data_IF_360125029250
#
_entry.id   IF_360125029250
#
_cell.length_a   1.000
_cell.length_b   1.000
_cell.length_c   1.000
_cell.angle_alpha   90.00
_cell.angle_beta   90.00
_cell.angle_gamma   90.00
#
_symmetry.space_group_name_H-M   'P 1'
#
loop_
_entity.id
_entity.type
_entity.pdbx_description
1 polymer ?
#
# COMPACT_ATOMS: atom_id res chain seq x y z
N UNK A 1 18.90 -11.60 -29.18
CA UNK A 1 18.45 -11.50 -28.10
C UNK A 1 18.76 -10.41 -26.75
N UNK A 2 17.62 -9.43 -26.60
CA UNK A 2 17.59 -9.00 -25.48
C UNK A 2 16.69 -7.84 -25.78
N UNK A 3 15.72 -7.63 -25.68
CA UNK A 3 14.06 -7.10 -25.82
C UNK A 3 13.58 -7.02 -23.90
N UNK A 4 14.47 -7.21 -22.61
CA UNK A 4 13.33 -6.92 -21.46
C UNK A 4 12.71 -5.78 -21.73
N UNK A 5 11.10 -6.50 -22.27
CA UNK A 5 10.35 -5.30 -22.21
C UNK A 5 10.23 -4.93 -21.21
N UNK A 6 10.43 -3.27 -21.04
CA UNK A 6 9.85 -2.83 -19.66
C UNK A 6 8.48 -2.45 -19.27
N UNK A 7 7.18 -3.19 -20.11
CA UNK A 7 6.38 -3.46 -19.50
C UNK A 7 6.13 -4.74 -19.04
N UNK A 8 6.86 -5.72 -19.43
CA UNK A 8 6.33 -7.01 -18.57
C UNK A 8 6.84 -7.03 -17.49
N UNK A 9 8.08 -6.67 -17.01
CA UNK A 9 8.37 -6.63 -15.45
C UNK A 9 7.20 -5.32 -14.78
N UNK A 10 6.65 -4.02 -14.89
CA UNK A 10 5.65 -3.56 -14.68
C UNK A 10 4.33 -4.23 -14.36
N UNK A 11 3.55 -4.89 -15.78
CA UNK A 11 2.94 -5.66 -15.40
C UNK A 11 3.02 -6.95 -14.31
N UNK A 12 3.82 -7.76 -14.27
CA UNK A 12 4.55 -8.40 -13.25
C UNK A 12 4.33 -7.74 -11.67
N UNK A 13 4.85 -6.75 -11.60
CA UNK A 13 4.98 -6.00 -10.54
C UNK A 13 3.66 -5.68 -9.89
N UNK A 14 2.90 -4.87 -10.37
CA UNK A 14 1.03 -4.82 -10.30
C UNK A 14 0.57 -5.66 -10.17
N UNK A 15 0.65 -7.14 -10.93
CA UNK A 15 -0.27 -8.55 -10.39
C UNK A 15 0.61 -9.04 -8.88
N UNK A 16 1.84 -9.04 -9.22
CA UNK A 16 2.26 -9.48 -7.89
C UNK A 16 2.04 -8.62 -6.47
N UNK A 17 1.75 -7.54 -6.93
CA UNK A 17 1.21 -6.53 -5.44
C UNK A 17 -0.36 -6.78 -5.14
N UNK A 18 -1.40 -6.84 -6.24
CA UNK A 18 -3.11 -7.14 -6.39
C UNK A 18 -2.71 -8.58 -5.63
N UNK A 19 -1.66 -9.51 -6.14
CA UNK A 19 -2.14 -11.10 -5.68
C UNK A 19 -1.36 -11.38 -4.39
N UNK A 20 -0.51 -10.42 -3.80
CA UNK A 20 -0.05 -10.22 -2.38
C UNK A 20 -1.45 -9.62 -1.46
N UNK A 21 -1.81 -8.92 -2.15
CA UNK A 21 -2.50 -7.97 -1.12
C UNK A 21 -4.13 -8.68 -0.88
N UNK A 22 -4.47 -9.69 -1.90
CA UNK A 22 -5.23 -10.38 -1.54
C UNK A 22 -5.31 -11.75 -0.96
N UNK A 23 -3.80 -11.86 -0.67
CA UNK A 23 -3.24 -12.76 -0.10
C UNK A 23 -3.42 -12.71 1.57
N UNK A 24 -3.10 -11.18 1.62
CA UNK A 24 -2.88 -10.80 3.19
C UNK A 24 -4.53 -10.41 3.78
N UNK A 25 -5.27 -10.48 2.85
CA UNK A 25 -6.84 -10.17 3.40
C UNK A 25 -7.33 -11.53 3.28
N UNK A 26 -7.08 -12.03 2.58
CA UNK A 26 -7.56 -13.85 2.74
C UNK A 26 -7.33 -14.16 4.43
N UNK A 27 -5.78 -14.17 4.31
CA UNK A 27 -5.07 -14.72 5.66
C UNK A 27 -5.64 -13.86 7.00
N UNK A 28 -5.54 -12.58 6.91
CA UNK A 28 -6.40 -11.49 7.89
C UNK A 28 -7.75 -11.94 8.48
N UNK A 29 -8.18 -12.27 7.33
CA UNK A 29 -9.95 -12.91 7.78
C UNK A 29 -9.80 -13.87 8.22
N UNK A 30 -9.18 -14.83 7.50
CA UNK A 30 -8.94 -16.60 8.64
C UNK A 30 -9.03 -15.82 9.78
N UNK A 31 -7.89 -15.35 9.71
CA UNK A 31 -6.93 -14.94 11.36
C UNK A 31 -7.89 -14.46 12.02
N UNK A 32 -9.24 -13.46 12.13
CA UNK A 32 -9.84 -12.90 12.68
C UNK A 32 -11.02 -14.13 13.02
N UNK A 33 -11.29 -14.68 12.09
CA UNK A 33 -12.36 -15.87 12.09
C UNK A 33 -11.81 -16.86 13.22
N UNK A 34 -10.65 -17.04 13.08
CA UNK A 34 -9.82 -18.32 14.14
C UNK A 34 -10.05 -17.50 15.57
N UNK A 35 -9.57 -16.06 15.34
CA UNK A 35 -9.28 -15.41 16.87
C UNK A 35 -10.92 -15.45 17.50
N UNK A 36 -11.96 -15.11 16.65
CA UNK A 36 -13.41 -15.46 17.48
C UNK A 36 -13.66 -16.59 17.89
N UNK A 37 -13.22 -17.67 17.15
CA UNK A 37 -13.60 -19.04 17.68
C UNK A 37 -13.00 -19.33 18.93
N UNK A 38 -11.53 -19.36 18.71
CA UNK A 38 -10.34 -19.32 20.20
C UNK A 38 -10.98 -19.19 21.34
N UNK A 39 -11.15 -17.89 21.25
CA UNK A 39 -11.56 -16.65 22.94
C UNK A 39 -10.13 -16.71 23.69
N UNK A 40 -10.43 -15.78 24.65
CA UNK A 40 -9.59 -15.62 25.30
C UNK A 40 -8.51 -14.72 24.67
N UNK A 41 -7.34 -14.10 25.64
CA UNK A 41 -6.15 -13.14 25.22
C UNK A 41 -5.44 -13.18 23.72
N UNK A 42 -5.62 -14.36 23.19
CA UNK A 42 -4.83 -14.80 21.95
C UNK A 42 -5.59 -14.54 20.94
N UNK A 43 -7.12 -15.08 21.30
CA UNK A 43 -7.62 -14.84 20.38
C UNK A 43 -8.31 -13.29 20.12
N UNK A 44 -8.61 -12.30 21.36
CA UNK A 44 -8.65 -11.16 20.89
C UNK A 44 -7.48 -10.40 20.24
N UNK A 45 -5.91 -10.70 20.54
CA UNK A 45 -5.20 -10.25 19.81
C UNK A 45 -5.27 -10.34 18.29
N UNK A 46 -6.07 -11.35 17.80
CA UNK A 46 -5.95 -11.98 16.31
C UNK A 46 -7.45 -10.90 15.77
N UNK A 47 -8.26 -10.92 16.62
CA UNK A 47 -8.91 -10.00 16.14
C UNK A 47 -8.76 -8.68 16.01
N UNK A 48 -8.24 -7.84 17.09
CA UNK A 48 -7.73 -6.76 16.83
C UNK A 48 -6.43 -6.92 15.71
N UNK A 49 -5.44 -7.64 15.09
CA UNK A 49 -4.56 -7.36 14.09
C UNK A 49 -5.73 -7.45 12.93
N UNK A 50 -6.41 -8.10 12.63
CA UNK A 50 -7.80 -8.45 11.42
C UNK A 50 -8.44 -6.97 11.23
N UNK A 51 -8.79 -6.22 12.34
CA UNK A 51 -9.65 -5.17 12.15
C UNK A 51 -8.25 -4.33 12.29
N UNK A 52 -7.14 -4.03 12.83
CA UNK A 52 -5.99 -3.37 12.26
C UNK A 52 -5.68 -3.28 10.35
N UNK A 53 -5.72 -4.29 9.92
CA UNK A 53 -5.31 -4.91 8.84
C UNK A 53 -6.21 -4.01 7.53
N UNK A 54 -7.38 -4.12 7.94
CA UNK A 54 -8.76 -3.73 7.66
C UNK A 54 -8.65 -2.05 7.38
N UNK A 55 -8.54 -1.18 8.68
CA UNK A 55 -8.15 -0.01 8.99
C UNK A 55 -7.45 0.68 8.24
N UNK A 56 -5.82 -0.34 8.49
CA UNK A 56 -4.74 0.34 7.76
C UNK A 56 -5.12 0.19 5.88
N UNK A 57 -5.08 -0.46 5.23
CA UNK A 57 -6.03 -1.06 4.58
C UNK A 57 -6.88 -0.20 3.73
N UNK A 58 -7.73 0.50 4.27
CA UNK A 58 -8.69 1.99 3.91
C UNK A 58 -7.58 3.04 3.99
N UNK A 59 -7.56 2.97 4.99
CA UNK A 59 -6.23 4.38 4.98
C UNK A 59 -5.50 4.86 3.87
N UNK A 60 -5.21 3.77 3.64
CA UNK A 60 -3.87 3.59 2.66
C UNK A 60 -4.62 3.70 0.89
N UNK A 61 -5.71 3.06 1.22
CA UNK A 61 -6.69 2.92 -0.43
C UNK A 61 -7.62 4.10 -1.00
N UNK A 62 -8.24 5.20 0.37
CA UNK A 62 -9.01 5.90 0.50
C UNK A 62 -8.23 7.16 -0.35
N UNK A 63 -7.19 7.33 -0.16
CA UNK A 63 -6.31 8.64 -0.95
C UNK A 63 -6.24 7.97 -2.73
N UNK A 64 -6.31 7.02 -2.86
CA UNK A 64 -5.40 6.40 -3.83
C UNK A 64 -6.71 6.89 -5.00
N UNK A 65 -8.02 6.95 -4.66
CA UNK A 65 -9.25 7.73 -5.33
C UNK A 65 -8.68 8.98 -6.13
N UNK A 66 -7.72 9.63 -5.60
CA UNK A 66 -7.37 11.05 -6.12
C UNK A 66 -6.35 10.69 -6.94
N UNK A 67 -5.93 9.76 -7.15
CA UNK A 67 -5.43 9.50 -8.61
C UNK A 67 -5.90 9.62 -9.45
N UNK A 68 -6.70 9.18 -9.73
CA UNK A 68 -8.11 9.47 -10.77
C UNK A 68 -8.14 10.99 -11.51
N UNK A 69 -7.91 11.89 -10.19
CA UNK A 69 -7.84 13.24 -10.63
C UNK A 69 -6.57 14.03 -11.60
N UNK A 70 -7.12 14.34 -12.81
CA UNK A 70 -5.78 14.61 -13.42
C UNK A 70 -5.01 15.94 -13.01
N UNK A 71 -5.92 16.65 -12.29
CA UNK A 71 -5.98 17.92 -11.51
C UNK A 71 -4.79 18.33 -10.55
N UNK A 72 -4.09 17.19 -10.67
CA UNK A 72 -2.85 17.56 -9.40
C UNK A 72 -1.45 16.61 -10.30
N UNK A 73 -0.46 17.37 -9.16
CA UNK A 73 0.89 17.19 -9.43
C UNK A 73 1.25 15.76 -9.00
N UNK A 74 1.85 15.22 -9.51
CA UNK A 74 2.29 13.26 -9.59
C UNK A 74 2.68 13.95 -7.68
N UNK A 75 3.23 14.74 -7.52
CA UNK A 75 4.20 14.84 -5.97
C UNK A 75 3.31 15.15 -5.10
N UNK A 76 2.03 15.64 -5.63
CA UNK A 76 0.99 15.72 -4.48
C UNK A 76 0.03 14.93 -4.27
N UNK A 77 -0.32 14.08 -5.22
CA UNK A 77 -1.23 12.78 -5.33
C UNK A 77 -0.15 11.64 -4.21
N UNK A 78 1.44 11.55 -4.44
CA UNK A 78 2.03 11.07 -3.71
C UNK A 78 2.17 11.34 -1.95
N UNK A 79 2.05 12.63 -1.90
CA UNK A 79 1.92 13.04 -0.48
C UNK A 79 0.64 12.95 0.20
N UNK A 80 -0.44 13.04 -0.57
CA UNK A 80 -1.93 12.87 -0.03
C UNK A 80 -1.76 11.21 0.41
N UNK A 81 -1.18 10.41 -0.36
CA UNK A 81 -1.21 8.77 -0.51
C UNK A 81 -0.59 8.44 0.86
N UNK A 82 0.70 8.91 1.50
CA UNK A 82 1.68 8.78 1.88
C UNK A 82 1.33 8.87 3.77
N UNK A 83 0.91 10.40 3.55
CA UNK A 83 0.68 11.06 4.93
C UNK A 83 -0.62 10.55 6.15
N UNK A 84 -1.69 10.67 5.43
CA UNK A 84 -2.72 9.80 6.29
C UNK A 84 -2.55 8.53 6.59
N UNK A 85 -2.18 7.27 5.25
CA UNK A 85 -1.93 6.31 6.01
C UNK A 85 -0.97 5.55 6.61
N UNK A 86 0.37 6.67 6.67
CA UNK A 86 1.52 6.92 7.83
C UNK A 86 1.18 6.61 9.17
N UNK A 87 0.50 8.16 9.05
CA UNK A 87 0.11 8.34 10.55
C UNK A 87 -0.94 7.52 11.20
N UNK A 88 -2.28 6.93 10.28
CA UNK A 88 -3.10 6.17 11.02
C UNK A 88 -2.50 4.86 11.51
N UNK A 89 -1.62 4.10 10.26
CA UNK A 89 -0.95 3.26 10.65
C UNK A 89 -0.17 3.50 12.04
N UNK A 90 0.50 4.67 12.38
CA UNK A 90 1.28 4.66 13.24
C UNK A 90 0.32 4.46 14.73
N UNK A 91 -0.69 5.00 14.61
CA UNK A 91 -1.77 5.24 16.09
C UNK A 91 -2.41 3.94 16.32
N UNK A 92 -2.63 3.35 15.40
CA UNK A 92 -3.06 1.31 15.20
C UNK A 92 -1.98 1.24 15.97
N UNK A 93 -0.65 1.07 15.38
CA UNK A 93 0.32 0.44 15.57
C UNK A 93 0.84 0.49 17.35
N UNK A 94 0.37 1.47 17.72
CA UNK A 94 0.69 2.20 19.14
C UNK A 94 -0.54 1.03 19.85
N UNK A 95 -1.78 1.41 18.96
CA UNK A 95 -2.92 0.86 20.00
C UNK A 95 -2.73 -0.93 19.88
N UNK A 96 -2.48 -1.41 19.07
CA UNK A 96 -2.03 -3.14 19.41
C UNK A 96 -1.02 -3.47 20.10
N UNK A 97 0.25 -2.95 20.27
CA UNK A 97 0.80 -2.72 20.88
C UNK A 97 2.36 -3.00 19.86
N UNK A 98 2.11 -3.21 18.96
CA UNK A 98 3.23 -3.50 17.97
C UNK A 98 4.66 -3.07 18.01
N UNK A 99 4.34 -1.71 18.42
CA UNK A 99 5.56 -0.80 18.88
C UNK A 99 6.24 -2.02 20.44
N UNK A 100 7.17 -2.19 20.49
CA UNK A 100 7.86 -2.79 21.57
C UNK A 100 8.57 -2.07 22.54
N UNK A 101 8.11 -1.45 23.05
CA UNK A 101 7.43 -0.33 24.45
C UNK A 101 8.55 -0.51 25.58
N UNK A 102 8.56 -2.17 25.55
CA UNK A 102 9.26 -2.82 26.92
C UNK A 102 10.97 -3.00 26.44
N UNK A 103 11.26 -3.16 25.38
CA UNK A 103 12.77 -2.97 24.51
C UNK A 103 13.55 -2.04 24.51
N UNK A 104 13.12 -0.21 24.93
CA UNK A 104 13.77 0.59 25.31
C UNK A 104 13.34 1.80 23.68
N UNK A 105 13.85 2.81 24.16
CA UNK A 105 13.36 4.47 22.95
C UNK A 105 14.16 4.12 22.01
N UNK A 106 15.20 3.13 22.05
CA UNK A 106 15.60 2.74 20.42
C UNK A 106 14.92 1.81 19.56
N UNK A 107 14.52 0.67 20.13
CA UNK A 107 13.19 -0.12 19.36
C UNK A 107 12.06 0.72 19.32
N UNK A 108 11.71 1.36 20.01
CA UNK A 108 10.58 2.90 19.41
C UNK A 108 10.90 3.46 17.74
N UNK A 109 12.19 4.08 18.03
CA UNK A 109 12.80 4.88 16.98
C UNK A 109 12.97 4.08 15.86
N UNK A 110 13.51 2.77 15.78
CA UNK A 110 14.02 1.69 14.88
C UNK A 110 12.51 1.36 14.06
N UNK A 111 11.32 0.93 14.95
CA UNK A 111 10.18 0.40 14.49
C UNK A 111 9.51 1.84 13.43
N UNK A 112 9.63 3.19 13.92
CA UNK A 112 9.09 4.22 12.88
C UNK A 112 9.67 4.35 11.59
N UNK A 113 10.97 4.33 12.17
CA UNK A 113 11.88 4.73 11.29
C UNK A 113 11.55 3.42 9.99
N UNK A 114 11.78 2.31 9.99
CA UNK A 114 11.37 1.18 9.52
C UNK A 114 10.40 1.15 8.49
N UNK A 115 8.74 1.90 9.27
CA UNK A 115 7.49 1.66 8.82
C UNK A 115 7.97 2.86 7.33
N UNK A 116 8.58 4.39 7.87
CA UNK A 116 8.64 5.36 6.78
C UNK A 116 9.78 5.03 5.87
N UNK A 117 11.01 3.99 6.04
CA UNK A 117 11.48 3.69 5.20
C UNK A 117 10.56 3.02 3.87
N UNK A 118 9.97 1.85 4.66
CA UNK A 118 9.09 0.90 3.80
C UNK A 118 8.05 1.63 2.87
N UNK A 119 7.18 2.00 3.83
CA UNK A 119 6.54 3.43 3.04
C UNK A 119 7.16 4.14 1.49
N UNK A 120 8.14 5.00 1.91
CA UNK A 120 8.77 5.39 1.02
C UNK A 120 9.06 4.68 -0.49
N UNK A 121 9.56 3.25 -0.11
CA UNK A 121 10.05 2.93 -0.81
C UNK A 121 8.55 2.19 -1.82
N UNK A 122 7.25 2.00 -0.89
CA UNK A 122 6.30 1.39 -1.51
C UNK A 122 5.70 2.58 -3.11
N UNK A 123 5.80 4.07 -2.17
CA UNK A 123 5.72 4.99 -2.78
C UNK A 123 6.15 5.31 -3.92
N UNK A 124 7.71 5.31 -3.96
CA UNK A 124 8.71 5.23 -4.84
C UNK A 124 8.25 4.19 -6.57
N UNK A 125 7.91 2.76 -5.84
CA UNK A 125 7.64 1.80 -7.17
C UNK A 125 6.33 2.17 -7.75
N UNK A 126 5.33 2.68 -6.97
CA UNK A 126 4.09 2.97 -7.23
C UNK A 126 4.62 4.49 -8.25
N UNK A 127 4.64 5.37 -7.67
CA UNK A 127 5.14 6.28 -8.77
C UNK A 127 5.67 6.15 -10.14
N UNK A 128 6.78 5.49 -10.26
CA UNK A 128 7.58 5.21 -11.10
C UNK A 128 6.41 4.47 -12.16
N UNK A 129 5.67 3.36 -11.96
CA UNK A 129 4.85 2.31 -12.42
C UNK A 129 4.01 3.44 -13.10
N UNK A 130 3.46 4.59 -12.22
CA UNK A 130 2.10 5.23 -12.31
C UNK A 130 2.63 6.38 -13.83
N UNK A 131 4.00 6.69 -13.41
CA UNK A 131 4.36 7.93 -14.39
C UNK A 131 4.84 7.06 -16.17
N UNK A 132 4.48 5.76 -15.80
CA UNK A 132 5.05 5.20 -17.53
C UNK A 132 3.45 5.08 -18.05
N UNK A 133 2.64 4.65 -17.47
CA UNK A 133 0.82 4.56 -17.52
C UNK A 133 0.20 6.05 -18.27
N UNK A 134 0.95 6.91 -17.56
CA UNK A 134 0.38 8.19 -17.93
C UNK A 134 1.23 8.72 -19.29
N UNK A 135 2.34 7.77 -19.89
CA UNK A 135 3.17 8.40 -21.04
C UNK A 135 2.49 7.20 -22.02
N UNK A 136 2.32 5.93 -21.99
CA UNK A 136 1.84 4.77 -22.42
C UNK A 136 0.40 5.59 -23.06
N UNK A 137 -0.64 6.08 -21.94
CA UNK A 137 -1.95 6.78 -22.70
C UNK A 137 -1.64 7.53 -23.43
N UNK A 138 -0.84 8.57 -23.33
CA UNK A 138 -0.55 9.83 -23.99
C UNK A 138 -0.31 9.61 -25.76
N UNK A 139 0.32 8.15 -25.75
CA UNK A 139 0.93 7.47 -26.87
C UNK A 139 -0.38 7.30 -27.95
N UNK A 140 -1.11 6.62 -26.90
CA UNK A 140 -2.76 5.39 -27.29
C UNK A 140 -3.34 6.64 -27.97
N UNK A 141 -3.77 7.82 -27.14
CA UNK A 141 -4.19 8.89 -28.24
C UNK A 141 -3.30 9.97 -29.13
N UNK A 142 -2.38 9.77 -29.03
CA UNK A 142 -1.87 10.75 -29.92
C UNK A 142 -2.09 9.68 -31.52
N UNK A 143 -1.50 8.69 -31.42
CA UNK A 143 -2.05 7.25 -32.37
C UNK A 143 -3.69 7.39 -33.26
N UNK A 144 -4.51 7.48 -32.11
CA UNK A 144 -5.91 7.54 -32.59
C UNK A 144 -6.17 8.62 -33.01
N UNK A 145 -5.23 9.90 -32.77
CA UNK A 145 -5.76 10.91 -33.26
C UNK A 145 -5.11 11.09 -34.71
N UNK A 146 -4.16 10.42 -35.31
CA UNK A 146 -3.30 10.45 -36.55
C UNK A 146 -4.07 8.96 -37.26
N UNK A 147 -5.15 8.16 -36.71
CA UNK A 147 -5.61 7.17 -37.62
C UNK A 147 -7.18 8.19 -38.18
N UNK A 148 -7.43 8.99 -37.90
CA UNK A 148 -8.79 9.58 -37.65
C UNK A 148 -8.73 10.89 -38.64
N UNK A 149 -7.32 11.37 -39.26
CA UNK A 149 -6.91 11.87 -40.51
C UNK A 149 -6.30 10.97 -41.66
#
# INVERSE_FOLDING_TARGET
MNNSNPSIGKTLAIYTATGIGIASFIGSLFSGIVGMIMGGSTGSMLVKQFVATLVIGIAFGAPAIIWVSDRLATWIKLIVAIVPGTIIYTCIAWWIGWIPREYGVWAVISTIVMILVVTLIICAICGVVFRSNVRTMNDYLKRRQQISH
#
